data_IF_556089294771
#
_entry.id   IF_556089294771
#
_cell.length_a   1.000
_cell.length_b   1.000
_cell.length_c   1.000
_cell.angle_alpha   90.00
_cell.angle_beta   90.00
_cell.angle_gamma   90.00
#
_symmetry.space_group_name_H-M   'P 1'
#
loop_
_entity.id
_entity.type
_entity.pdbx_description
1 polymer ?
#
# COMPACT_ATOMS: atom_id res chain seq x y z
N UNK A 1 0.60 -16.79 -8.32
CA UNK A 1 -0.55 -16.31 -8.51
C UNK A 1 -0.58 -15.11 -7.00
N UNK A 2 -1.66 -13.44 -7.69
CA UNK A 2 -2.11 -12.67 -6.37
C UNK A 2 -3.27 -13.14 -6.00
N UNK A 3 -3.54 -13.14 -4.64
CA UNK A 3 -4.08 -12.82 -3.90
C UNK A 3 -4.06 -12.08 -2.77
N UNK A 4 -5.68 -11.23 -2.84
CA UNK A 4 -6.03 -10.00 -1.82
C UNK A 4 -6.95 -10.98 -1.02
N UNK A 5 -6.64 -10.94 0.25
CA UNK A 5 -8.22 -10.87 0.88
C UNK A 5 -8.28 -9.29 1.57
N UNK A 6 -9.37 -8.78 1.78
CA UNK A 6 -10.09 -7.33 2.13
C UNK A 6 -10.84 -7.40 3.24
N UNK A 7 -10.66 -7.25 4.61
CA UNK A 7 -10.86 -7.26 5.51
C UNK A 7 -11.15 -5.94 6.00
N UNK A 8 -12.71 -5.95 6.41
CA UNK A 8 -13.24 -4.87 7.27
C UNK A 8 -13.50 -3.88 5.68
N UNK A 9 -14.24 -2.57 6.36
CA UNK A 9 -15.08 -1.65 5.13
C UNK A 9 -14.88 -0.56 5.40
N UNK A 10 -14.37 -0.02 3.98
CA UNK A 10 -13.88 1.32 3.95
C UNK A 10 -15.24 2.22 3.78
N UNK A 11 -15.89 3.25 3.94
CA UNK A 11 -17.39 3.74 4.37
C UNK A 11 -17.70 4.57 2.89
N UNK A 12 -16.67 5.02 2.20
CA UNK A 12 -16.15 5.85 1.17
C UNK A 12 -15.42 5.30 -0.16
N UNK A 13 -15.17 3.79 -0.19
CA UNK A 13 -15.08 3.20 -1.54
C UNK A 13 -15.90 1.58 -1.59
N UNK A 14 -15.98 1.20 -2.32
CA UNK A 14 -16.30 -0.76 -1.89
C UNK A 14 -15.25 -1.19 -2.10
N UNK A 15 -15.10 -2.50 -2.03
CA UNK A 15 -14.23 -3.72 -1.80
C UNK A 15 -13.67 -4.11 -2.87
N UNK A 16 -14.55 -3.69 -4.19
CA UNK A 16 -14.26 -3.76 -5.29
C UNK A 16 -13.39 -2.79 -6.13
N UNK A 17 -13.75 -1.52 -5.98
CA UNK A 17 -12.88 -0.38 -6.29
C UNK A 17 -11.43 -0.50 -5.21
N UNK A 18 -11.67 -1.17 -3.93
CA UNK A 18 -9.77 -1.19 -3.32
C UNK A 18 -9.46 -1.68 -3.69
N UNK A 19 -9.84 -2.63 -4.84
CA UNK A 19 -9.39 -3.48 -5.38
C UNK A 19 -8.22 -3.63 -6.66
N UNK A 20 -9.33 -2.93 -7.28
CA UNK A 20 -9.16 -2.14 -8.26
C UNK A 20 -7.62 -1.19 -8.07
N UNK A 21 -7.74 -0.92 -7.13
CA UNK A 21 -6.86 0.23 -7.19
C UNK A 21 -5.47 -0.31 -6.72
N UNK A 22 -5.63 -1.67 -5.86
CA UNK A 22 -4.79 -2.71 -5.08
C UNK A 22 -4.10 -2.88 -6.83
N UNK A 23 -4.97 -3.53 -7.71
CA UNK A 23 -3.97 -4.21 -8.97
C UNK A 23 -3.24 -3.25 -9.87
N UNK A 24 -4.45 -2.20 -9.81
CA UNK A 24 -3.23 -0.72 -10.71
C UNK A 24 -2.12 -0.99 -10.13
N UNK A 25 -1.60 -0.68 -9.07
CA UNK A 25 -0.95 -0.30 -8.14
C UNK A 25 0.63 -1.64 -7.85
N UNK A 26 -0.07 -2.58 -8.38
CA UNK A 26 1.04 -3.86 -8.25
C UNK A 26 0.99 -4.38 -9.50
N UNK A 27 0.21 -3.51 -10.78
CA UNK A 27 1.23 -3.88 -12.35
C UNK A 27 1.89 -2.75 -12.65
N UNK A 28 1.75 -1.83 -11.99
CA UNK A 28 3.09 -0.48 -12.28
C UNK A 28 3.90 -0.78 -11.45
N UNK A 29 3.95 -1.19 -10.22
CA UNK A 29 5.36 -1.27 -9.51
C UNK A 29 5.95 -2.60 -9.61
N UNK A 30 5.06 -3.83 -9.84
CA UNK A 30 5.91 -5.00 -9.98
C UNK A 30 5.05 -6.03 -11.34
N UNK A 31 5.42 -5.59 -12.59
CA UNK A 31 4.40 -5.88 -13.47
C UNK A 31 5.31 -7.68 -14.10
N UNK A 32 6.00 -7.83 -13.08
CA UNK A 32 6.28 -9.25 -13.30
C UNK A 32 6.15 -9.97 -12.24
N UNK A 33 5.25 -9.88 -11.01
CA UNK A 33 5.25 -10.31 -10.30
C UNK A 33 4.48 -11.26 -10.39
N UNK A 34 5.10 -12.64 -9.88
CA UNK A 34 3.65 -14.04 -9.94
C UNK A 34 2.97 -14.05 -8.55
N UNK A 35 3.84 -13.97 -7.72
CA UNK A 35 3.31 -14.83 -5.90
C UNK A 35 3.34 -13.95 -5.42
N UNK A 36 1.87 -13.56 -4.93
CA UNK A 36 1.73 -12.61 -3.88
C UNK A 36 0.87 -12.71 -2.80
N UNK A 37 0.48 -12.78 -1.98
CA UNK A 37 -0.39 -12.89 -0.96
C UNK A 37 -0.71 -12.01 -0.08
N UNK A 38 -1.32 -11.26 0.39
CA UNK A 38 -1.74 -9.52 0.76
C UNK A 38 -3.05 -9.58 1.46
N UNK A 39 -3.31 -9.11 2.76
CA UNK A 39 -4.22 -8.98 3.51
C UNK A 39 -4.28 -7.24 3.93
N UNK A 40 -5.43 -6.97 3.33
CA UNK A 40 -5.55 -5.73 3.41
C UNK A 40 -6.85 -4.99 4.78
N UNK A 41 -6.32 -4.90 5.60
CA UNK A 41 -6.98 -4.76 7.18
C UNK A 41 -7.45 -3.26 6.98
N UNK A 42 -9.09 -2.88 7.15
CA UNK A 42 -9.39 -1.33 7.37
C UNK A 42 -9.88 -1.45 8.49
N UNK A 43 -9.19 -0.45 9.27
CA UNK A 43 -9.20 -0.78 10.82
C UNK A 43 -8.93 0.73 11.71
N UNK A 44 -9.36 0.98 12.82
CA UNK A 44 -8.74 1.87 13.44
C UNK A 44 -7.56 1.89 13.56
N UNK A 45 -6.48 3.02 13.55
CA UNK A 45 -5.11 2.80 13.82
C UNK A 45 -4.58 3.65 14.38
N UNK A 46 -3.64 3.79 15.22
CA UNK A 46 -3.03 5.10 16.17
C UNK A 46 -2.80 6.47 15.51
N UNK A 47 -3.25 7.54 16.44
CA UNK A 47 -3.71 8.61 15.86
C UNK A 47 -3.03 9.58 14.47
N UNK A 48 -1.89 9.13 14.38
CA UNK A 48 -0.83 9.85 13.41
C UNK A 48 -0.69 8.50 12.48
N UNK A 49 -1.33 7.39 12.13
CA UNK A 49 -0.54 6.42 11.22
C UNK A 49 -1.49 6.48 10.57
N UNK A 50 -1.60 6.39 8.73
CA UNK A 50 -2.86 6.40 8.12
C UNK A 50 -2.38 4.86 7.29
N UNK A 51 -1.41 4.45 7.82
CA UNK A 51 -1.38 2.70 7.11
C UNK A 51 0.17 1.96 7.52
N UNK A 52 -0.15 1.30 7.48
CA UNK A 52 1.15 0.08 8.21
C UNK A 52 1.49 -1.02 7.14
N UNK A 53 2.46 -1.67 6.84
CA UNK A 53 2.98 -2.73 6.39
C UNK A 53 3.52 -3.76 7.04
N UNK A 54 3.65 -5.29 6.93
CA UNK A 54 4.29 -6.11 7.78
C UNK A 54 4.14 -7.08 6.21
N UNK A 55 5.30 -7.59 6.89
CA UNK A 55 6.38 -8.81 5.79
C UNK A 55 5.73 -9.85 6.75
N UNK A 56 5.31 -10.87 6.49
CA UNK A 56 4.62 -12.28 7.23
C UNK A 56 5.54 -13.73 6.96
N UNK A 57 5.49 -13.36 5.89
CA UNK A 57 6.30 -15.54 5.18
C UNK A 57 6.70 -14.55 3.92
N UNK A 58 7.25 -15.40 3.39
CA UNK A 58 7.45 -15.31 2.16
C UNK A 58 5.94 -15.61 0.75
N UNK A 59 6.54 -13.95 0.04
CA UNK A 59 5.10 -13.53 -1.01
C UNK A 59 4.06 -12.91 -0.02
N UNK A 60 4.19 -13.38 1.43
CA UNK A 60 3.04 -13.21 2.47
C UNK A 60 3.22 -11.60 3.04
N UNK A 61 1.87 -10.82 2.95
CA UNK A 61 2.02 -9.41 3.45
C UNK A 61 0.57 -8.86 3.83
N UNK A 62 0.96 -8.48 5.17
CA UNK A 62 -0.37 -7.53 5.59
C UNK A 62 -0.40 -5.77 5.74
N UNK A 63 -1.29 -5.76 5.25
CA UNK A 63 -1.33 -3.99 5.19
C UNK A 63 -2.40 -3.38 5.99
N UNK A 64 -2.28 -2.46 6.88
CA UNK A 64 -3.29 -2.37 7.30
C UNK A 64 -3.80 -0.53 7.14
N UNK A 65 -5.04 -0.51 6.98
CA UNK A 65 -5.00 1.26 6.58
C UNK A 65 -6.73 1.86 7.60
N UNK A 66 -6.17 3.13 7.66
CA UNK A 66 -6.68 3.48 8.41
C UNK A 66 -8.58 4.27 8.08
N UNK A 67 -9.25 3.59 8.57
CA UNK A 67 -10.91 3.44 8.62
C UNK A 67 -11.01 5.27 7.97
N UNK A 68 -10.91 6.12 9.42
CA UNK A 68 -11.14 7.29 9.40
C UNK A 68 -10.10 8.50 8.40
N UNK A 69 -10.10 8.25 6.98
CA UNK A 69 -9.61 9.58 6.22
C UNK A 69 -10.41 9.76 4.96
N UNK A 70 -10.43 10.63 4.66
CA UNK A 70 -10.59 11.12 2.99
C UNK A 70 -10.31 10.11 2.27
N UNK A 71 -10.94 9.86 0.55
CA UNK A 71 -10.51 9.00 0.14
C UNK A 71 -9.49 8.86 -0.67
N UNK A 72 -8.68 10.18 -0.67
CA UNK A 72 -7.50 10.67 -1.61
C UNK A 72 -6.65 9.96 -0.63
N UNK A 73 -6.34 10.37 0.67
CA UNK A 73 -5.53 9.85 1.91
C UNK A 73 -5.38 8.50 2.02
N UNK A 74 -6.93 7.60 1.90
CA UNK A 74 -6.93 5.99 1.84
C UNK A 74 -6.37 5.35 0.54
N UNK A 75 -6.61 5.82 -0.74
CA UNK A 75 -5.38 6.12 -1.68
C UNK A 75 -4.08 6.23 -1.80
N UNK A 76 -3.78 7.41 -1.01
CA UNK A 76 -2.51 7.39 -1.36
C UNK A 76 -1.79 6.17 -0.21
N UNK A 77 -2.21 6.13 1.18
CA UNK A 77 -1.77 5.30 1.93
C UNK A 77 -1.65 4.03 1.57
N UNK A 78 -2.53 3.42 0.75
CA UNK A 78 -2.85 2.22 -0.18
C UNK A 78 -1.62 2.01 -0.73
N UNK A 79 -1.22 3.03 -1.94
CA UNK A 79 0.16 2.81 -2.57
C UNK A 79 0.97 3.07 -1.64
N UNK A 80 1.56 3.71 -0.85
CA UNK A 80 2.17 4.08 -0.49
C UNK A 80 2.64 2.65 0.24
N UNK A 81 2.12 1.58 0.85
CA UNK A 81 2.20 0.26 2.35
C UNK A 81 2.43 -0.64 0.77
N UNK A 82 1.88 -0.39 -0.69
CA UNK A 82 2.23 -1.27 -1.68
C UNK A 82 3.84 -1.47 -2.41
N UNK A 83 4.33 0.32 -2.25
CA UNK A 83 5.47 0.54 -2.81
C UNK A 83 6.80 -0.59 -1.35
N UNK A 84 6.24 -0.54 -0.08
CA UNK A 84 6.93 -1.56 1.18
C UNK A 84 6.69 -2.89 0.53
N UNK A 85 5.34 -3.20 0.02
CA UNK A 85 5.72 -4.32 -0.71
C UNK A 85 6.56 -5.13 -1.58
N UNK A 86 7.13 -3.77 -2.36
CA UNK A 86 7.45 -4.00 -3.35
C UNK A 86 9.30 -4.37 -2.68
N UNK A 87 9.74 -3.24 -1.85
CA UNK A 87 10.67 -2.93 -1.22
C UNK A 87 11.22 -4.35 -0.40
N UNK A 88 10.30 -4.85 0.04
CA UNK A 88 10.41 -6.10 1.01
C UNK A 88 10.67 -7.34 0.13
N UNK A 89 9.77 -7.84 -1.28
CA UNK A 89 10.00 -8.62 -2.28
C UNK A 89 11.14 -8.84 -3.03
N UNK A 90 12.21 -7.25 -2.81
CA UNK A 90 13.37 -7.26 -3.75
C UNK A 90 14.06 -7.51 -2.51
N UNK A 91 13.85 -7.95 -1.25
CA UNK A 91 15.11 -7.50 -0.34
C UNK A 91 15.55 -6.44 0.54
N UNK A 92 14.74 -5.54 -0.03
CA UNK A 92 15.05 -3.97 0.80
C UNK A 92 14.56 -3.32 2.00
N UNK A 93 14.86 -3.18 2.77
CA UNK A 93 14.54 -3.00 4.10
C UNK A 93 14.69 -1.82 4.72
N UNK A 94 13.73 -1.66 5.64
CA UNK A 94 13.66 0.19 6.42
C UNK A 94 15.24 0.09 7.03
N UNK A 95 16.18 1.33 6.85
CA UNK A 95 17.29 1.21 7.96
C UNK A 95 17.01 2.44 9.39
N UNK A 96 16.46 1.45 10.42
CA UNK A 96 16.32 2.32 11.19
C UNK A 96 16.94 2.78 12.15
N UNK A 97 18.24 2.78 11.63
CA UNK A 97 18.94 3.49 12.39
C UNK A 97 19.19 4.87 12.04
N UNK A 98 18.12 5.14 10.81
CA UNK A 98 18.04 7.17 10.40
C UNK A 98 16.59 7.19 11.26
N UNK A 99 16.55 8.40 11.05
CA UNK A 99 14.97 9.12 11.22
C UNK A 99 13.98 8.86 10.60
N UNK A 100 13.14 8.54 10.51
CA UNK A 100 11.93 8.32 9.46
C UNK A 100 11.89 8.97 8.59
N UNK A 101 11.75 9.83 7.92
CA UNK A 101 11.98 11.13 7.06
C UNK A 101 13.05 11.03 6.28
N UNK A 102 13.89 10.11 7.02
CA UNK A 102 15.48 10.11 5.88
C UNK A 102 15.77 8.66 5.68
N UNK A 103 14.88 7.73 6.01
CA UNK A 103 14.94 6.62 5.68
C UNK A 103 14.85 6.34 4.04
N UNK A 104 15.68 5.59 3.23
CA UNK A 104 15.88 6.26 1.63
C UNK A 104 14.48 5.05 1.20
N UNK A 105 13.86 3.73 1.92
CA UNK A 105 12.46 3.59 1.51
C UNK A 105 10.89 4.21 1.97
N UNK A 106 11.05 5.22 2.89
CA UNK A 106 10.14 6.32 2.93
C UNK A 106 10.28 7.57 2.23
N UNK A 107 11.25 7.68 1.71
CA UNK A 107 12.05 8.94 1.03
C UNK A 107 11.00 7.73 -0.90
N UNK A 108 11.26 6.62 -0.95
CA UNK A 108 11.01 6.42 -2.37
C UNK A 108 9.57 6.13 -2.15
N UNK A 109 9.07 5.22 -0.88
CA UNK A 109 7.68 5.16 -0.91
C UNK A 109 6.95 6.10 -0.94
N UNK A 110 7.48 7.87 -0.65
CA UNK A 110 6.71 9.02 -0.70
C UNK A 110 6.44 9.62 -2.07
N UNK A 111 7.47 9.24 -3.19
CA UNK A 111 7.63 9.79 -4.14
C UNK A 111 6.88 9.09 -5.17
N UNK A 112 6.84 8.00 -4.69
CA UNK A 112 6.29 6.65 -5.66
C UNK A 112 4.24 6.72 -5.38
N UNK A 113 4.26 7.00 -4.17
CA UNK A 113 2.47 7.75 -3.96
C UNK A 113 1.85 8.07 -4.56
N UNK A 114 2.60 9.42 -4.63
CA UNK A 114 2.03 10.66 -5.29
C UNK A 114 1.70 10.61 -7.35
N UNK A 115 3.15 9.71 -7.44
CA UNK A 115 3.23 9.27 -9.00
C UNK A 115 1.70 8.76 -9.16
N UNK A 116 1.92 7.68 -8.64
CA UNK A 116 1.01 6.37 -8.44
C UNK A 116 -0.77 7.09 -8.41
N UNK A 117 -1.11 7.95 -7.25
CA UNK A 117 -2.23 9.05 -7.18
C UNK A 117 -2.17 9.61 -8.29
N UNK A 118 -1.72 10.18 -9.05
CA UNK A 118 -2.00 11.20 -10.36
C UNK A 118 -2.21 10.09 -11.53
N UNK A 119 -1.60 9.22 -11.59
CA UNK A 119 -1.70 8.32 -12.68
C UNK A 119 -3.13 7.60 -12.29
N UNK A 120 -3.43 7.07 -11.04
CA UNK A 120 -4.92 6.59 -10.99
C UNK A 120 -5.80 7.59 -10.96
N UNK A 121 -6.02 8.97 -10.54
CA UNK A 121 -6.58 9.87 -11.05
C UNK A 121 -7.07 10.39 -12.55
N UNK A 122 -5.47 10.27 -13.35
CA UNK A 122 -6.08 10.38 -14.81
C UNK A 122 -6.73 9.49 -15.55
N UNK A 123 -6.76 8.24 -14.51
CA UNK A 123 -7.50 7.11 -15.60
C UNK A 123 -8.76 7.02 -14.82
N UNK A 124 -9.24 7.32 -14.04
CA UNK A 124 -10.16 7.60 -13.58
C UNK A 124 -11.16 8.67 -13.75
N UNK A 125 -10.93 9.57 -14.83
CA UNK A 125 -11.28 10.95 -15.31
C UNK A 125 -11.71 10.69 -16.78
#
# INVERSE_FOLDING_TARGET
>A
MIYVDIRGVYPLLSNSSILEAFFFAVSELMPRKKNLDVTVSICSLRSDTTGYHIKTDRYTHEIELERNQNKEDFLTALFHEIVHVRQTERGVYCDESRPYYKRPTEIEAYKLQEELLKKWKYLQS
#
